data_IF_978354585726
#
_entry.id   IF_978354585726
#
_cell.length_a   1.000
_cell.length_b   1.000
_cell.length_c   1.000
_cell.angle_alpha   90.00
_cell.angle_beta   90.00
_cell.angle_gamma   90.00
#
_symmetry.space_group_name_H-M   'P 1'
#
loop_
_entity.id
_entity.type
_entity.pdbx_description
1 polymer ?
#
# COMPACT_ATOMS: atom_id res chain seq x y z
N UNK A 1 -0.41 -35.02 -35.73
CA UNK A 1 0.21 -34.93 -34.87
C UNK A 1 1.01 -33.79 -34.96
N UNK A 2 1.33 -32.66 -34.09
CA UNK A 2 2.00 -32.30 -33.01
C UNK A 2 1.37 -31.53 -32.24
N UNK A 3 2.32 -31.83 -31.01
CA UNK A 3 1.27 -31.59 -29.24
C UNK A 3 1.16 -30.29 -29.38
N UNK A 4 0.52 -30.35 -28.57
CA UNK A 4 -0.83 -28.94 -27.39
C UNK A 4 0.41 -28.98 -26.39
N UNK A 5 1.68 -27.99 -26.62
CA UNK A 5 2.31 -27.53 -25.28
C UNK A 5 1.77 -26.80 -24.38
N UNK A 6 1.03 -26.77 -23.35
CA UNK A 6 0.28 -25.46 -22.37
C UNK A 6 1.07 -24.66 -22.11
N UNK A 7 2.60 -24.53 -22.36
CA UNK A 7 3.59 -23.34 -21.93
C UNK A 7 3.65 -22.85 -23.09
N UNK A 8 3.67 -22.01 -23.82
CA UNK A 8 3.97 -20.88 -24.49
C UNK A 8 4.53 -19.82 -24.23
N UNK A 9 5.73 -19.10 -23.76
CA UNK A 9 6.30 -18.00 -23.67
C UNK A 9 6.09 -16.98 -24.76
N UNK A 10 4.86 -17.01 -25.43
CA UNK A 10 4.19 -16.62 -26.29
C UNK A 10 3.78 -14.80 -26.03
N UNK A 11 4.13 -13.92 -26.56
CA UNK A 11 3.61 -12.74 -25.98
C UNK A 11 1.93 -12.65 -27.02
N UNK A 12 0.81 -12.21 -26.14
CA UNK A 12 -0.47 -12.48 -26.97
C UNK A 12 -0.62 -11.17 -27.96
N UNK A 13 0.09 -10.17 -27.72
CA UNK A 13 -0.19 -8.62 -28.29
C UNK A 13 0.86 -8.77 -29.42
N UNK A 14 2.26 -8.95 -29.70
CA UNK A 14 3.33 -8.95 -30.39
C UNK A 14 3.91 -10.37 -31.01
N UNK A 15 5.13 -9.97 -31.82
CA UNK A 15 5.35 -11.59 -32.33
C UNK A 15 6.58 -11.63 -31.25
N UNK A 16 6.75 -11.35 -29.70
CA UNK A 16 7.45 -11.81 -28.96
C UNK A 16 7.29 -13.49 -28.41
N UNK A 17 8.63 -13.95 -28.75
CA UNK A 17 8.35 -15.61 -28.30
C UNK A 17 9.70 -16.08 -27.51
N UNK A 18 9.30 -15.90 -26.30
CA UNK A 18 10.43 -16.28 -24.95
C UNK A 18 10.85 -17.76 -24.94
N UNK A 19 12.28 -17.61 -24.17
CA UNK A 19 12.77 -19.01 -23.88
C UNK A 19 12.08 -19.50 -22.65
N UNK A 20 11.84 -18.78 -21.86
CA UNK A 20 10.94 -19.33 -20.53
C UNK A 20 9.98 -17.76 -20.32
N UNK A 21 9.37 -18.41 -19.12
CA UNK A 21 8.40 -17.54 -18.74
C UNK A 21 8.82 -15.80 -18.48
N UNK A 22 10.23 -16.45 -17.42
CA UNK A 22 10.84 -15.15 -16.63
C UNK A 22 11.11 -14.09 -18.09
N UNK A 23 11.60 -14.63 -18.74
CA UNK A 23 11.59 -13.76 -20.28
C UNK A 23 10.44 -12.90 -20.79
N UNK A 24 9.04 -13.88 -21.12
CA UNK A 24 7.94 -13.39 -21.03
C UNK A 24 7.26 -12.50 -19.69
N UNK A 25 7.41 -12.43 -18.44
CA UNK A 25 7.26 -11.57 -17.91
C UNK A 25 8.14 -10.57 -18.05
N UNK A 26 9.56 -10.15 -18.20
CA UNK A 26 10.31 -9.08 -18.24
C UNK A 26 9.71 -8.10 -19.91
N UNK A 27 9.40 -9.18 -20.89
CA UNK A 27 8.77 -8.50 -21.52
C UNK A 27 7.74 -7.49 -21.72
N UNK A 28 6.58 -7.83 -20.75
CA UNK A 28 5.55 -7.46 -20.10
C UNK A 28 5.56 -6.25 -19.03
N UNK A 29 6.93 -6.91 -18.81
CA UNK A 29 7.33 -5.57 -17.31
C UNK A 29 7.57 -4.22 -18.09
N UNK A 30 8.11 -4.48 -19.47
CA UNK A 30 9.44 -3.53 -20.11
C UNK A 30 8.31 -2.81 -21.37
N UNK A 31 6.90 -4.13 -22.29
CA UNK A 31 6.55 -3.67 -22.98
C UNK A 31 5.00 -2.20 -22.57
N UNK A 32 4.55 -3.26 -21.51
CA UNK A 32 3.22 -2.92 -20.67
C UNK A 32 1.57 -3.59 -21.56
N UNK A 33 2.44 -4.52 -22.28
CA UNK A 33 1.28 -5.21 -23.15
C UNK A 33 0.39 -6.38 -22.17
N UNK A 34 0.76 -6.44 -20.41
CA UNK A 34 0.15 -6.85 -19.83
C UNK A 34 0.58 -6.51 -18.63
N UNK A 35 -0.07 -6.41 -17.89
CA UNK A 35 0.63 -6.36 -16.19
C UNK A 35 -0.02 -7.72 -15.00
N UNK A 36 0.97 -7.83 -14.28
CA UNK A 36 0.82 -8.80 -13.37
C UNK A 36 0.71 -8.37 -12.06
N UNK A 37 -0.05 -8.43 -10.99
CA UNK A 37 0.11 -8.15 -9.28
C UNK A 37 1.17 -8.40 -9.39
N UNK A 38 2.36 -7.78 -8.54
CA UNK A 38 3.42 -8.41 -8.53
C UNK A 38 2.99 -9.37 -6.74
N UNK A 39 2.49 -9.48 -6.10
CA UNK A 39 1.66 -9.93 -4.89
C UNK A 39 0.94 -11.17 -5.25
N UNK A 40 0.38 -11.41 -6.38
CA UNK A 40 -0.02 -12.42 -6.70
C UNK A 40 0.54 -14.02 -7.32
N UNK A 41 1.91 -14.08 -7.81
CA UNK A 41 2.85 -14.68 -8.33
C UNK A 41 2.26 -15.00 -9.45
N UNK A 42 2.95 -16.21 -10.01
CA UNK A 42 2.47 -16.72 -11.55
C UNK A 42 0.91 -16.73 -12.11
N UNK A 43 0.02 -16.57 -11.27
CA UNK A 43 -1.51 -16.57 -10.77
C UNK A 43 -2.29 -15.52 -12.23
N UNK A 44 -1.63 -14.71 -12.43
CA UNK A 44 -2.49 -13.47 -13.65
C UNK A 44 -2.00 -12.75 -14.25
N UNK A 45 -2.26 -12.66 -15.71
CA UNK A 45 -1.88 -11.65 -16.22
C UNK A 45 -3.01 -10.72 -17.07
N UNK A 46 -3.30 -9.36 -16.64
CA UNK A 46 -4.32 -8.50 -16.89
C UNK A 46 -3.90 -7.49 -18.05
N UNK A 47 -4.89 -7.01 -18.75
CA UNK A 47 -4.45 -5.52 -20.04
C UNK A 47 -4.72 -4.77 -18.45
N UNK A 48 -3.79 -3.93 -18.98
CA UNK A 48 -3.56 -2.64 -18.40
C UNK A 48 -4.92 -1.78 -17.87
N UNK A 49 -5.16 -1.31 -16.98
CA UNK A 49 -5.88 -0.52 -16.59
C UNK A 49 -7.46 -1.24 -16.91
N UNK A 50 -7.76 -2.45 -17.34
CA UNK A 50 -9.28 -3.07 -17.70
C UNK A 50 -9.91 -2.84 -16.35
N UNK A 51 -11.19 -3.63 -16.38
CA UNK A 51 -11.79 -3.60 -15.28
C UNK A 51 -11.50 -5.13 -14.64
N UNK A 52 -11.23 -6.24 -14.97
CA UNK A 52 -10.67 -7.37 -14.17
C UNK A 52 -9.92 -6.94 -13.70
N UNK A 53 -8.67 -6.61 -14.01
CA UNK A 53 -7.50 -5.44 -12.84
C UNK A 53 -7.90 -5.00 -11.77
N UNK A 54 -8.75 -4.10 -12.13
CA UNK A 54 -9.50 -3.04 -11.20
C UNK A 54 -10.42 -4.02 -10.21
N UNK A 55 -10.87 -5.09 -10.56
CA UNK A 55 -12.10 -5.84 -10.15
C UNK A 55 -10.90 -6.66 -8.90
N UNK A 56 -9.98 -7.32 -9.97
CA UNK A 56 -8.79 -7.93 -8.46
C UNK A 56 -8.25 -7.26 -7.48
N UNK A 57 -7.62 -6.10 -8.18
CA UNK A 57 -7.07 -4.62 -7.08
C UNK A 57 -7.85 -4.24 -5.82
N UNK A 58 -9.73 -4.46 -6.20
CA UNK A 58 -10.71 -4.21 -4.87
C UNK A 58 -11.14 -5.53 -4.07
N UNK A 59 -11.30 -7.13 -4.75
CA UNK A 59 -11.68 -7.93 -4.34
C UNK A 59 -10.50 -8.58 -3.45
N UNK A 60 -10.09 -8.69 -3.87
CA UNK A 60 -8.22 -9.29 -3.03
C UNK A 60 -7.51 -8.54 -2.45
N UNK A 61 -8.34 -7.27 -1.97
CA UNK A 61 -7.71 -6.09 -1.13
C UNK A 61 -6.34 -5.75 -1.54
N UNK A 62 -5.96 -5.88 -2.44
CA UNK A 62 -4.75 -5.10 -3.30
C UNK A 62 -4.64 -3.88 -2.86
N UNK A 63 -3.34 -3.55 -2.51
CA UNK A 63 -2.79 -1.82 -2.67
C UNK A 63 -2.01 -1.52 -3.68
N UNK A 64 -2.53 -0.83 -4.44
CA UNK A 64 -2.62 -0.11 -5.77
C UNK A 64 -1.29 0.33 -5.55
N UNK A 65 -0.21 0.68 -4.93
CA UNK A 65 0.94 1.57 -4.90
C UNK A 65 1.85 0.60 -4.64
N UNK A 66 1.95 -0.64 -3.84
CA UNK A 66 3.63 -1.61 -3.82
C UNK A 66 2.65 -3.05 -3.87
N UNK A 67 1.47 -3.35 -3.91
CA UNK A 67 0.44 -4.22 -4.62
C UNK A 67 0.57 -5.52 -3.50
N UNK A 68 1.07 -4.99 -2.20
CA UNK A 68 0.57 -5.95 -0.89
C UNK A 68 -0.80 -6.42 -1.30
N UNK A 69 -0.88 -7.86 -0.81
CA UNK A 69 -2.39 -8.01 -0.30
C UNK A 69 -2.64 -7.98 0.90
N UNK A 70 -3.98 -8.20 1.34
CA UNK A 70 -4.67 -7.66 2.97
C UNK A 70 -5.52 -8.46 3.23
N UNK A 71 -5.89 -9.56 4.36
CA UNK A 71 -6.64 -10.31 4.24
C UNK A 71 -8.39 -9.85 4.48
N UNK A 72 -8.59 -8.40 4.70
CA UNK A 72 -9.50 -7.34 4.99
C UNK A 72 -9.09 -5.98 4.23
N UNK A 73 -10.33 -5.31 4.22
CA UNK A 73 -10.75 -3.80 3.40
C UNK A 73 -10.18 -2.69 4.55
N UNK A 74 -10.27 -3.22 5.89
CA UNK A 74 -9.89 -2.56 6.88
C UNK A 74 -7.98 -2.53 7.28
N UNK A 75 -7.27 -3.29 6.83
CA UNK A 75 -6.16 -4.07 7.08
C UNK A 75 -5.58 -3.12 5.78
N UNK A 76 -6.36 -2.97 4.52
CA UNK A 76 -5.98 -2.30 3.24
C UNK A 76 -5.83 -0.80 3.68
N UNK A 77 -6.93 -0.39 4.18
CA UNK A 77 -7.32 0.73 4.39
C UNK A 77 -5.89 1.46 5.53
N UNK A 78 -5.72 0.81 6.44
CA UNK A 78 -4.64 1.10 7.40
C UNK A 78 -3.07 1.32 6.90
N UNK A 79 -2.93 0.08 6.00
CA UNK A 79 -1.84 -0.21 5.48
C UNK A 79 -1.65 1.39 4.68
N UNK A 80 -2.33 1.18 3.42
CA UNK A 80 -2.38 2.75 2.82
C UNK A 80 -2.16 4.29 3.65
N UNK A 81 -1.90 4.53 5.06
CA UNK A 81 -1.33 5.69 5.45
C UNK A 81 0.43 5.53 5.59
N UNK A 82 1.15 4.13 5.19
CA UNK A 82 2.27 4.06 4.85
C UNK A 82 2.92 5.04 3.62
N UNK A 83 2.08 5.10 2.83
CA UNK A 83 1.97 5.53 1.74
C UNK A 83 2.12 7.36 1.33
N UNK A 84 1.24 7.88 2.68
CA UNK A 84 1.01 9.14 2.42
C UNK A 84 2.43 9.75 3.14
N UNK A 85 2.42 10.98 2.10
CA UNK A 85 3.66 12.30 2.76
C UNK A 85 3.83 12.62 4.29
N UNK A 86 4.15 12.79 5.04
CA UNK A 86 3.63 13.31 6.52
C UNK A 86 3.29 15.06 6.05
N UNK A 87 2.11 15.21 6.51
CA UNK A 87 1.12 16.80 6.58
C UNK A 87 1.23 17.01 7.60
N UNK A 88 1.30 16.23 8.96
CA UNK A 88 1.02 16.73 10.37
C UNK A 88 2.29 16.88 10.73
N UNK A 89 2.42 18.85 11.14
CA UNK A 89 4.24 19.32 11.55
C UNK A 89 3.39 20.00 13.02
N UNK A 90 4.65 19.22 13.49
CA UNK A 90 4.74 19.28 14.87
C UNK A 90 5.64 20.74 15.20
N UNK A 91 5.75 21.47 15.52
CA UNK A 91 6.47 23.00 15.80
C UNK A 91 7.48 22.71 16.93
N UNK A 92 7.23 21.78 17.76
CA UNK A 92 8.23 21.24 19.28
C UNK A 92 9.25 20.17 18.62
N UNK A 93 9.07 20.11 17.92
CA UNK A 93 10.45 19.09 16.96
C UNK A 93 9.95 19.36 15.96
N UNK A 94 11.49 19.10 14.90
CA UNK A 94 11.95 18.49 13.56
C UNK A 94 11.17 17.42 12.84
N UNK A 95 10.39 16.55 13.91
CA UNK A 95 9.27 15.77 13.03
C UNK A 95 7.91 16.10 12.30
N UNK A 96 7.99 15.35 11.17
CA UNK A 96 6.49 15.42 10.69
C UNK A 96 6.17 14.03 10.56
N UNK A 97 4.49 13.86 10.69
CA UNK A 97 3.64 13.08 11.15
C UNK A 97 2.99 12.77 9.46
N UNK A 98 2.48 11.55 9.65
CA UNK A 98 1.05 10.90 8.73
C UNK A 98 -0.12 11.12 9.62
N UNK A 99 -0.41 11.10 10.28
CA UNK A 99 -1.24 11.15 11.50
C UNK A 99 -1.15 11.95 12.64
N UNK A 100 -2.17 12.27 13.20
CA UNK A 100 -2.34 12.72 14.46
C UNK A 100 -2.39 12.32 15.44
N UNK A 101 -2.46 10.91 15.16
CA UNK A 101 -2.24 9.76 16.25
C UNK A 101 -0.79 9.89 16.59
N UNK A 102 -0.28 9.57 15.59
CA UNK A 102 1.13 8.96 15.38
C UNK A 102 1.87 10.50 16.13
N UNK A 103 1.20 11.87 16.14
CA UNK A 103 2.15 12.53 16.72
C UNK A 103 2.17 12.43 18.20
N UNK A 104 1.05 12.12 18.39
CA UNK A 104 0.26 11.56 19.76
C UNK A 104 1.33 10.67 20.49
N UNK A 105 0.90 9.43 20.00
CA UNK A 105 1.82 8.48 20.21
C UNK A 105 3.68 8.91 21.03
N UNK A 106 4.25 9.78 19.78
CA UNK A 106 5.85 10.21 19.56
C UNK A 106 5.69 11.42 21.07
N UNK A 107 4.50 12.03 21.00
CA UNK A 107 4.94 12.93 22.82
C UNK A 107 4.49 11.87 23.87
N UNK A 108 3.48 11.04 23.61
CA UNK A 108 3.16 9.91 24.94
C UNK A 108 5.03 9.01 25.22
N UNK A 109 5.22 8.71 24.33
CA UNK A 109 6.94 8.28 24.45
C UNK A 109 7.93 9.20 25.42
N UNK A 110 7.87 10.33 25.53
CA UNK A 110 8.51 11.25 26.08
C UNK A 110 9.59 11.45 25.90
N UNK A 111 10.24 10.83 24.27
CA UNK A 111 10.98 11.16 23.67
C UNK A 111 11.31 12.44 22.58
N UNK A 112 10.00 13.22 22.68
CA UNK A 112 10.31 14.37 21.86
C UNK A 112 11.30 15.31 22.39
N UNK A 113 12.29 16.35 22.02
CA UNK A 113 12.40 17.36 22.01
C UNK A 113 11.84 18.42 22.86
N UNK A 114 11.09 18.47 22.07
CA UNK A 114 10.04 19.70 23.02
C UNK A 114 9.90 19.02 24.29
N UNK A 115 10.43 18.51 24.96
CA UNK A 115 10.32 17.48 26.39
C UNK A 115 8.60 17.29 26.98
N UNK A 116 8.17 17.55 25.86
CA UNK A 116 6.44 17.15 26.28
C UNK A 116 6.09 15.75 26.24
N UNK A 117 5.50 15.48 27.14
CA UNK A 117 5.54 13.81 27.54
C UNK A 117 3.84 13.69 27.75
N UNK A 118 3.49 12.13 27.87
CA UNK A 118 2.13 12.12 28.80
C UNK A 118 1.59 12.65 30.00
N UNK A 119 1.89 13.21 31.00
CA UNK A 119 1.20 14.30 31.82
C UNK A 119 0.95 15.12 31.22
N UNK A 120 1.78 16.18 30.47
CA UNK A 120 0.94 17.07 29.67
C UNK A 120 0.23 17.42 28.69
N UNK A 121 0.08 16.05 27.94
CA UNK A 121 -0.48 15.96 26.87
C UNK A 121 -2.01 15.67 28.14
N UNK A 122 -2.24 14.74 29.04
CA UNK A 122 -3.00 14.49 30.06
C UNK A 122 -3.39 15.34 30.72
N UNK A 123 -2.87 16.28 31.08
CA UNK A 123 -3.61 17.56 31.58
C UNK A 123 -3.65 18.64 30.51
N UNK A 124 -3.72 18.74 29.01
CA UNK A 124 -3.81 19.35 28.56
C UNK A 124 -5.54 18.83 27.76
N UNK A 125 -5.62 17.76 27.73
CA UNK A 125 -7.18 17.12 27.53
C UNK A 125 -7.69 16.84 28.28
N UNK A 126 -7.42 17.31 29.80
CA UNK A 126 -8.11 17.90 31.26
C UNK A 126 -8.74 18.75 30.83
N UNK A 127 -7.88 19.90 30.59
CA UNK A 127 -8.32 21.47 30.26
C UNK A 127 -9.34 21.50 29.44
N UNK A 128 -9.43 20.74 28.13
CA UNK A 128 -10.55 20.49 27.36
C UNK A 128 -11.64 20.85 28.19
N UNK A 129 -12.51 21.64 28.10
CA UNK A 129 -14.24 21.48 28.05
C UNK A 129 -15.52 20.47 27.46
N UNK A 130 -14.59 19.65 26.49
CA UNK A 130 -15.78 18.98 26.21
C UNK A 130 -14.75 17.15 26.46
N UNK A 131 -13.90 17.06 27.36
CA UNK A 131 -14.34 15.93 28.17
C UNK A 131 -15.53 15.35 28.45
N UNK A 132 -16.43 16.30 28.92
CA UNK A 132 -17.67 15.70 29.55
C UNK A 132 -18.45 15.08 28.66
N UNK A 133 -18.70 15.05 27.22
CA UNK A 133 -19.09 14.62 26.10
C UNK A 133 -19.24 13.30 25.89
N UNK A 134 -17.97 13.05 26.23
CA UNK A 134 -17.08 11.46 26.18
C UNK A 134 -17.51 10.81 27.61
N UNK A 135 -17.75 11.40 29.32
CA UNK A 135 -18.78 10.48 29.70
C UNK A 135 -19.89 9.72 29.49
#
# INVERSE_FOLDING_TARGET
>A
NNEASPRHHICDVCQFDGSSCDELVQHHRSTRHRIMCDGCGDGGWWIPDSQAYKDHLRDDNVCTICECHFDSPNKLRHHKLVHRKPSVEYYGCTRSFTTYAGMIIHLESGTCASGIDILDLNKSAAMCYQWQKFL
#
